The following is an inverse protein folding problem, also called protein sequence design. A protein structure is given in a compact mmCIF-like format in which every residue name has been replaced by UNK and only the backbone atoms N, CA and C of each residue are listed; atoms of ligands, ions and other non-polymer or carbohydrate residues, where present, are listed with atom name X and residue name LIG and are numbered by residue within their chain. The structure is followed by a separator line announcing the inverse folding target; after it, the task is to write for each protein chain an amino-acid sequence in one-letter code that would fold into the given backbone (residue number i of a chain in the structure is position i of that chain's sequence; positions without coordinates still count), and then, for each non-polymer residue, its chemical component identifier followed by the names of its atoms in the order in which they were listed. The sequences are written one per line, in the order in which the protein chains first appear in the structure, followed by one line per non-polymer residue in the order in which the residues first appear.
data_IF_494370410297
#
_entry.id   IF_494370410297
#
_cell.length_a   1.000
_cell.length_b   1.000
_cell.length_c   1.000
_cell.angle_alpha   90.00
_cell.angle_beta   90.00
_cell.angle_gamma   90.00
#
_symmetry.space_group_name_H-M   'P 1'
#
loop_
_entity.id
_entity.type
_entity.pdbx_description
1 polymer ?
#
# COMPACT_ATOMS: atom_id res chain seq x y z
N UNK A 1 4.84 15.50 5.01
CA UNK A 1 4.69 13.92 4.47
C UNK A 1 4.17 13.26 5.51
N UNK A 2 3.03 12.64 4.75
CA UNK A 2 1.99 11.66 6.19
C UNK A 2 1.77 10.30 5.48
N UNK A 3 2.07 9.75 5.97
CA UNK A 3 2.02 8.52 5.66
C UNK A 3 0.64 7.61 6.30
N UNK A 4 0.08 7.01 5.21
CA UNK A 4 -1.36 6.13 5.52
C UNK A 4 -1.48 4.91 5.91
N UNK A 5 -2.12 4.34 6.67
CA UNK A 5 -1.77 2.57 7.12
C UNK A 5 -3.33 2.36 7.38
N UNK A 6 -3.64 1.09 6.76
CA UNK A 6 -4.87 0.71 6.71
C UNK A 6 -4.91 -0.77 6.14
N UNK A 7 -5.33 -1.50 7.28
CA UNK A 7 -5.86 -3.25 7.34
C UNK A 7 -7.22 -3.07 6.62
N UNK A 8 -7.50 -3.08 5.15
CA UNK A 8 -8.45 -3.24 4.37
C UNK A 8 -9.43 -4.32 3.71
N UNK A 9 -8.67 -5.39 5.03
CA UNK A 9 -10.05 -6.41 4.50
C UNK A 9 -10.55 -6.66 3.58
N UNK A 10 -9.75 -6.54 2.43
CA UNK A 10 -10.43 -6.35 1.43
C UNK A 10 -11.12 -5.60 0.74
N UNK A 11 -10.23 -5.60 -0.50
CA UNK A 11 -10.53 -4.47 -1.72
C UNK A 11 -11.39 -4.74 -2.61
N UNK A 12 -11.91 -5.95 -3.03
CA UNK A 12 -12.96 -5.81 -4.03
C UNK A 12 -14.02 -5.84 -4.85
N UNK A 13 -14.89 -4.56 -3.65
CA UNK A 13 -16.01 -3.73 -4.07
C UNK A 13 -15.79 -2.79 -4.13
N UNK A 14 -16.71 -1.94 -4.97
CA UNK A 14 -16.72 -0.53 -5.09
C UNK A 14 -16.87 0.40 -4.00
N UNK A 15 -17.85 -0.44 -2.81
CA UNK A 15 -17.96 0.54 -1.52
C UNK A 15 -16.80 0.19 -0.98
N UNK A 16 -15.71 -0.76 -0.58
CA UNK A 16 -14.49 -0.35 0.06
C UNK A 16 -13.66 0.19 -1.24
N UNK A 17 -14.20 0.34 -2.11
CA UNK A 17 -12.92 1.16 -2.79
C UNK A 17 -13.25 2.93 -2.45
N UNK A 18 -14.14 3.30 -2.23
CA UNK A 18 -15.06 4.71 -2.39
C UNK A 18 -14.81 5.38 -0.78
N UNK A 19 -14.98 4.04 0.52
CA UNK A 19 -14.26 4.39 1.91
C UNK A 19 -12.77 4.44 1.82
N UNK A 20 -12.12 3.93 0.64
CA UNK A 20 -10.53 4.23 0.73
C UNK A 20 -10.14 5.76 -0.18
N UNK A 21 -11.04 5.92 -0.59
CA UNK A 21 -10.81 7.22 -1.48
C UNK A 21 -10.93 8.00 -0.53
N UNK A 22 -12.16 8.65 -0.37
CA UNK A 22 -12.60 9.30 1.17
C UNK A 22 -10.89 9.66 1.94
N UNK A 23 -10.52 8.04 2.38
CA UNK A 23 -9.95 8.68 3.41
C UNK A 23 -8.29 9.21 2.76
N UNK A 24 -8.22 9.31 2.08
CA UNK A 24 -6.96 9.29 0.63
C UNK A 24 -6.94 10.92 0.79
N UNK A 25 -8.67 11.26 0.29
CA UNK A 25 -9.06 12.48 -0.49
C UNK A 25 -8.57 13.76 1.20
N UNK A 26 -9.36 12.76 2.40
CA UNK A 26 -8.41 13.39 4.03
C UNK A 26 -7.56 13.64 4.12
N UNK A 27 -6.31 12.30 4.18
CA UNK A 27 -5.23 12.63 4.48
C UNK A 27 -4.16 12.79 3.83
N UNK A 28 -4.72 13.26 2.31
CA UNK A 28 -3.61 13.33 1.48
C UNK A 28 -2.00 12.91 1.38
N UNK A 29 -2.12 11.60 1.88
CA UNK A 29 -0.82 10.87 2.04
C UNK A 29 0.01 10.84 0.91
N UNK A 30 1.52 10.77 1.23
CA UNK A 30 2.37 10.63 0.29
C UNK A 30 3.03 9.31 0.10
N UNK A 31 2.64 8.38 1.21
CA UNK A 31 2.42 6.67 1.45
C UNK A 31 1.54 6.29 1.78
N UNK A 32 1.02 5.46 1.23
CA UNK A 32 -0.22 4.71 1.86
C UNK A 32 -0.09 2.99 1.60
N UNK A 33 0.04 2.76 2.91
CA UNK A 33 0.35 0.77 2.84
C UNK A 33 -1.15 0.47 3.46
N UNK A 34 -1.45 -0.67 2.43
CA UNK A 34 -2.87 -1.36 3.05
C UNK A 34 -2.18 -3.05 3.27
N UNK A 35 -2.71 -3.16 4.22
CA UNK A 35 -2.85 -4.85 4.51
C UNK A 35 -4.25 -5.64 4.14
N UNK A 36 -4.44 -6.63 3.72
CA UNK A 36 -5.54 -7.75 3.49
C UNK A 36 -6.15 -6.98 2.66
N UNK A 37 -5.47 -6.95 1.88
CA UNK A 37 -5.97 -6.01 -0.04
C UNK A 37 -7.25 -7.44 -0.59
N UNK A 38 -6.89 -8.84 -0.27
CA UNK A 38 -7.61 -9.60 -1.19
C UNK A 38 -7.86 -9.30 -2.21
N UNK A 39 -6.64 -8.79 -3.02
CA UNK A 39 -7.16 -8.42 -4.70
C UNK A 39 -5.97 -8.43 -4.99
N UNK A 40 -5.46 -8.90 -6.16
CA UNK A 40 -4.53 -9.24 -7.43
C UNK A 40 -4.15 -7.72 -7.87
N UNK A 41 -2.59 -7.89 -8.67
CA UNK A 41 -2.10 -6.54 -8.93
C UNK A 41 -3.27 -5.77 -9.89
N UNK A 42 -4.28 -6.58 -10.66
CA UNK A 42 -4.98 -5.50 -12.04
C UNK A 42 -5.48 -4.78 -11.39
N UNK A 43 -6.31 -5.12 -10.03
CA UNK A 43 -6.90 -4.31 -9.66
C UNK A 43 -6.95 -3.35 -9.04
N UNK A 44 -5.35 -3.48 -8.15
CA UNK A 44 -4.78 -2.51 -7.75
C UNK A 44 -4.09 -1.46 -8.41
N UNK A 45 -3.86 -1.87 -9.46
CA UNK A 45 -3.67 -0.53 -10.23
C UNK A 45 -4.25 -0.18 -11.18
N UNK A 46 -5.94 -0.44 -11.33
CA UNK A 46 -6.51 0.42 -11.46
C UNK A 46 -7.27 1.20 -10.40
N UNK A 47 -7.07 0.97 -9.24
CA UNK A 47 -6.96 1.82 -8.12
C UNK A 47 -6.06 3.11 -8.04
N UNK A 48 -4.70 2.49 -7.91
CA UNK A 48 -3.68 3.33 -8.39
C UNK A 48 -4.07 4.45 -9.01
N UNK A 49 -4.78 4.35 -10.43
CA UNK A 49 -4.80 5.45 -10.63
C UNK A 49 -6.31 6.53 -10.65
N UNK A 50 -7.20 6.24 -10.28
CA UNK A 50 -8.22 6.37 -9.38
C UNK A 50 -7.61 6.92 -8.68
N UNK A 51 -6.98 6.91 -7.79
CA UNK A 51 -6.52 7.51 -6.10
C UNK A 51 -5.44 8.55 -6.71
N UNK A 52 -5.21 8.89 -7.55
CA UNK A 52 -4.11 9.90 -8.29
C UNK A 52 -2.82 9.36 -7.70
N UNK A 53 -2.20 8.36 -7.18
CA UNK A 53 -0.89 7.99 -7.17
C UNK A 53 0.02 7.43 -8.34
N UNK A 54 0.83 7.63 -8.19
CA UNK A 54 2.37 7.53 -9.59
C UNK A 54 2.42 6.22 -9.78
N UNK A 55 3.29 5.38 -8.42
CA UNK A 55 3.62 3.90 -8.19
C UNK A 55 2.89 3.29 -7.26
N UNK A 56 3.18 1.68 -7.59
CA UNK A 56 3.02 0.91 -6.00
C UNK A 56 3.56 -0.50 -6.49
N UNK A 57 4.04 -0.62 -5.09
CA UNK A 57 4.48 -2.24 -5.10
C UNK A 57 2.97 -3.28 -4.09
N UNK A 58 3.24 -4.24 -4.58
CA UNK A 58 2.13 -5.13 -4.68
C UNK A 58 2.95 -6.80 -4.23
N UNK A 59 1.98 -7.09 -3.15
CA UNK A 59 2.31 -8.52 -2.46
C UNK A 59 1.12 -9.11 -3.12
N UNK A 60 0.98 -10.09 -4.23
CA UNK A 60 -0.63 -10.36 -4.53
C UNK A 60 -1.04 -11.26 -2.95
N UNK A 61 -2.47 -11.71 -3.08
CA UNK A 61 -3.06 -12.40 -1.82
C UNK A 61 -2.91 -13.99 -2.12
N UNK A 62 -3.14 -14.71 -1.98
CA UNK A 62 -3.17 -16.49 -1.72
C UNK A 62 -4.70 -16.63 -1.23
N UNK A 63 -5.83 -16.50 -2.68
CA UNK A 63 -6.93 -17.14 -2.93
C UNK A 63 -7.85 -15.70 -2.37
N UNK A 64 -8.27 -15.77 -1.27
CA UNK A 64 -9.16 -14.46 -0.76
C UNK A 64 -7.89 -14.31 0.69
N UNK A 65 -6.96 -14.43 0.93
CA UNK A 65 -6.29 -14.12 2.37
C UNK A 65 -5.03 -13.60 2.00
N UNK A 66 -4.74 -12.58 3.25
CA UNK A 66 -3.86 -11.40 2.83
C UNK A 66 -3.63 -10.48 1.14
N UNK A 67 -2.64 -10.30 0.98
CA UNK A 67 -2.09 -9.30 0.40
C UNK A 67 -1.78 -7.97 0.68
N UNK A 68 -0.94 -7.04 0.18
CA UNK A 68 -0.03 -6.06 0.48
C UNK A 68 0.16 -5.00 -0.77
N UNK A 69 0.02 -3.79 -0.13
CA UNK A 69 0.16 -2.99 -1.23
C UNK A 69 0.62 -1.26 -0.51
N UNK A 70 1.72 -0.83 -1.39
CA UNK A 70 2.21 0.28 -1.05
C UNK A 70 2.09 0.99 -2.28
N UNK A 71 0.95 1.92 -2.06
CA UNK A 71 1.41 3.21 -3.10
C UNK A 71 1.88 4.51 -2.61
N UNK A 72 2.36 4.95 -3.51
CA UNK A 72 3.11 6.44 -3.49
C UNK A 72 3.08 7.33 -4.56
N UNK A 73 2.70 8.97 -3.92
CA UNK A 73 2.61 9.96 -4.84
C UNK A 73 3.89 10.81 -5.29
N UNK A 74 3.87 11.85 -6.24
CA UNK A 74 5.28 12.03 -6.53
C UNK A 74 6.06 13.37 -6.09
N UNK A 75 5.62 13.07 -4.07
CA UNK A 75 6.43 13.44 -3.47
C UNK A 75 8.09 12.26 -3.02
N UNK A 76 7.83 11.58 -3.44
CA UNK A 76 8.46 10.58 -2.89
C UNK A 76 9.20 9.06 -3.91
N UNK A 77 10.26 8.92 -4.15
CA UNK A 77 10.84 8.02 -4.69
C UNK A 77 11.08 6.83 -4.24
N UNK A 78 10.73 5.51 -4.27
CA UNK A 78 10.38 4.69 -3.78
C UNK A 78 11.69 3.25 -4.14
N UNK A 79 12.30 2.96 -3.52
CA UNK A 79 12.97 1.74 -4.16
C UNK A 79 13.04 0.89 -3.81
N UNK A 80 12.51 -0.52 -3.67
CA UNK A 80 12.38 -1.58 -3.38
C UNK A 80 13.24 -2.85 -2.57
N UNK A 81 13.61 -2.63 -1.30
CA UNK A 81 14.83 -3.84 -0.76
C UNK A 81 14.53 -5.12 -0.22
N UNK A 82 13.11 -5.34 0.16
CA UNK A 82 12.33 -6.70 -0.01
C UNK A 82 11.17 -7.07 0.54
N UNK A 83 10.63 -7.96 -0.10
CA UNK A 83 9.32 -8.08 0.47
C UNK A 83 8.67 -9.61 0.63
N UNK A 84 7.80 -9.92 0.94
CA UNK A 84 7.37 -10.99 1.25
C UNK A 84 5.80 -11.14 1.70
N UNK A 85 4.83 -12.54 2.07
CA UNK A 85 3.38 -12.92 1.88
C UNK A 85 3.18 -11.74 2.92
N UNK A 86 4.56 -11.19 4.24
CA UNK A 86 4.51 -10.83 5.42
C UNK A 86 4.91 -9.63 5.78
N UNK A 87 5.31 -9.11 4.46
CA UNK A 87 6.18 -7.64 4.86
C UNK A 87 6.43 -7.34 3.86
N UNK A 88 6.65 -5.43 3.06
CA UNK A 88 7.03 -4.61 2.04
C UNK A 88 8.21 -3.55 2.68
N UNK A 89 9.33 -4.19 2.74
CA UNK A 89 10.53 -3.11 2.83
C UNK A 89 10.99 -2.43 1.85
N UNK A 90 11.51 -0.84 1.72
CA UNK A 90 11.58 -0.10 0.91
C UNK A 90 12.09 1.36 0.97
N UNK A 91 13.50 1.64 0.40
CA UNK A 91 14.15 2.70 0.48
C UNK A 91 13.20 4.13 0.17
N UNK A 92 12.73 4.66 0.73
CA UNK A 92 12.18 6.68 0.77
C UNK A 92 13.09 6.97 0.35
N UNK A 93 12.89 8.62 -0.75
CA UNK A 93 13.91 9.45 -1.18
C UNK A 93 12.82 10.12 -1.17
N UNK A 94 13.15 11.16 -0.65
CA UNK A 94 12.16 13.28 -1.08
C UNK A 94 13.29 13.67 -1.57
N UNK A 95 12.50 14.63 -2.46
CA UNK A 95 13.27 15.34 -3.02
C UNK A 95 14.21 16.41 -1.98
N UNK A 96 15.28 16.40 -2.36
CA UNK A 96 16.26 17.50 -1.43
C UNK A 96 16.39 17.17 0.38
N UNK A 97 15.74 16.02 0.61
CA UNK A 97 16.45 15.26 1.83
C UNK A 97 17.07 14.19 1.84
N UNK A 98 17.32 13.94 3.15
CA UNK A 98 17.89 12.22 3.99
C UNK A 98 16.84 11.14 3.45
N UNK A 99 17.68 10.39 2.53
CA UNK A 99 16.89 8.93 2.75
C UNK A 99 16.71 8.39 3.92
N UNK A 100 15.41 7.48 3.98
CA UNK A 100 15.04 6.84 5.06
C UNK A 100 14.22 5.16 4.72
N UNK A 101 13.78 4.53 5.54
CA UNK A 101 13.63 3.55 5.16
C UNK A 101 11.87 3.00 5.96
N UNK A 102 11.45 2.96 5.21
CA UNK A 102 10.01 2.31 5.37
C UNK A 102 9.93 1.00 5.81
N UNK A 103 9.18 0.34 6.58
CA UNK A 103 9.36 -1.32 6.13
C UNK A 103 7.85 -1.38 7.41
N UNK A 104 6.47 -2.28 5.81
CA UNK A 104 5.46 -2.12 6.40
C UNK A 104 5.40 -3.86 6.76
N UNK A 105 4.50 -4.33 8.40
CA UNK A 105 4.64 -5.65 8.55
C UNK A 105 2.61 -6.06 8.50
N UNK A 106 2.94 -7.28 8.18
CA UNK A 106 1.27 -8.15 8.42
C UNK A 106 1.90 -9.38 9.17
N UNK A 107 1.83 -9.41 10.13
CA UNK A 107 1.99 -10.92 10.99
C UNK A 107 0.87 -11.91 10.81
N UNK A 108 1.54 -13.05 10.75
CA UNK A 108 0.48 -14.29 11.16
C UNK A 108 -0.74 -14.02 12.39
N UNK A 109 -1.62 -13.91 12.01
CA UNK A 109 -2.79 -14.12 13.22
C UNK A 109 -2.56 -15.63 14.22
N UNK A 110 -2.11 -16.34 13.32
CA UNK A 110 -2.54 -18.02 13.45
C UNK A 110 -0.81 -18.44 14.02
N UNK A 111 0.33 -17.35 14.52
CA UNK A 111 1.22 -18.07 15.06
C UNK A 111 1.41 -19.31 15.63
N UNK A 112 2.26 -19.93 14.92
CA UNK A 112 2.81 -21.74 14.67
C UNK A 112 2.87 -21.89 15.85
#
# INVERSE_FOLDING_TARGET
MKIFVWNARGLGSLRAFNTLRRRKEEANPALMFLLETKCHHVKLEKWKVKLGFIGKLVVDCIGKAGGLCLYWSNEVNVGPLSYSHAHIDVRIRRINKQSWRFTGFYGDPDGT
#
